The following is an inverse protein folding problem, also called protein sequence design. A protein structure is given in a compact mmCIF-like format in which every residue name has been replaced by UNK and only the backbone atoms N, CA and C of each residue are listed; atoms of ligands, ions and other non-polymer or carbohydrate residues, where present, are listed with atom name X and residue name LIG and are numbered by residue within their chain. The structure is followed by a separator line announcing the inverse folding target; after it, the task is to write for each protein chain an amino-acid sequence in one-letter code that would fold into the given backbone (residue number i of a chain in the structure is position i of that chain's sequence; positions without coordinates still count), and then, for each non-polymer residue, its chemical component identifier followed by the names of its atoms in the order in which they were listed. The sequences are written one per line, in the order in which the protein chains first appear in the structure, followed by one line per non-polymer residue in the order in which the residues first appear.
data_IF_416492632737
#
_entry.id   IF_416492632737
#
_cell.length_a   1.000
_cell.length_b   1.000
_cell.length_c   1.000
_cell.angle_alpha   90.00
_cell.angle_beta   90.00
_cell.angle_gamma   90.00
#
_symmetry.space_group_name_H-M   'P 1'
#
loop_
_entity.id
_entity.type
_entity.pdbx_description
1 polymer ?
#
# COMPACT_ATOMS: atom_id res chain seq x y z
N UNK A 1 31.21 0.01 -31.78
CA UNK A 1 30.55 -0.25 -30.30
C UNK A 1 29.30 -1.16 -30.03
N UNK A 2 29.34 -1.96 -28.94
CA UNK A 2 28.82 -3.09 -28.87
C UNK A 2 27.49 -2.54 -27.87
N UNK A 3 26.45 -3.29 -28.10
CA UNK A 3 25.07 -2.27 -27.03
C UNK A 3 25.33 -3.61 -26.20
N UNK A 4 25.64 -2.78 -25.11
CA UNK A 4 25.54 -3.45 -23.69
C UNK A 4 23.96 -3.82 -23.76
N UNK A 5 24.38 -5.39 -23.56
CA UNK A 5 22.23 -5.79 -23.15
C UNK A 5 21.42 -4.85 -22.07
N UNK A 6 20.64 -4.85 -22.78
CA UNK A 6 19.62 -4.25 -21.69
C UNK A 6 19.15 -4.79 -20.23
N UNK A 7 19.15 -5.88 -20.73
CA UNK A 7 19.21 -6.90 -19.31
C UNK A 7 19.84 -6.98 -18.42
N UNK A 8 21.71 -6.37 -18.33
CA UNK A 8 22.53 -6.59 -17.29
C UNK A 8 22.16 -5.81 -16.40
N UNK A 9 22.00 -4.14 -16.98
CA UNK A 9 21.36 -3.23 -15.85
C UNK A 9 20.05 -3.49 -14.93
N UNK A 10 18.99 -4.17 -15.77
CA UNK A 10 17.80 -4.06 -15.23
C UNK A 10 17.98 -5.44 -14.43
N UNK A 11 18.79 -6.76 -14.94
CA UNK A 11 19.11 -7.81 -13.82
C UNK A 11 19.89 -7.16 -12.54
N UNK A 12 20.95 -6.31 -13.13
CA UNK A 12 21.61 -6.03 -11.74
C UNK A 12 20.74 -5.30 -10.84
N UNK A 13 19.99 -4.00 -11.21
CA UNK A 13 19.03 -3.76 -10.63
C UNK A 13 18.37 -4.26 -9.71
N UNK A 14 17.57 -5.22 -10.66
CA UNK A 14 16.53 -5.79 -10.09
C UNK A 14 17.13 -6.94 -8.76
N UNK A 15 18.37 -7.69 -9.23
CA UNK A 15 19.25 -8.14 -8.11
C UNK A 15 19.81 -7.64 -6.88
N UNK A 16 19.68 -6.15 -6.95
CA UNK A 16 20.15 -5.15 -5.67
C UNK A 16 19.63 -5.10 -5.29
N UNK A 17 18.08 -5.16 -5.15
CA UNK A 17 16.76 -4.74 -4.40
C UNK A 17 16.93 -3.21 -3.65
N UNK A 18 17.85 -2.26 -4.48
CA UNK A 18 17.71 -1.34 -4.18
C UNK A 18 17.75 -0.45 -5.63
N UNK A 19 16.61 -0.42 -6.55
CA UNK A 19 16.09 0.09 -7.22
C UNK A 19 14.77 0.51 -7.51
N UNK A 20 14.61 1.43 -8.98
CA UNK A 20 12.90 1.66 -9.04
C UNK A 20 13.24 0.97 -10.69
N UNK A 21 11.81 -0.14 -11.17
CA UNK A 21 11.80 -0.29 -12.60
C UNK A 21 10.10 0.35 -12.36
N UNK A 22 10.48 1.23 -13.89
CA UNK A 22 9.05 1.28 -14.61
C UNK A 22 8.37 1.37 -15.62
N UNK A 23 7.64 0.41 -15.86
CA UNK A 23 6.91 -0.18 -17.36
C UNK A 23 5.68 0.60 -17.80
N UNK A 24 5.62 1.01 -18.91
CA UNK A 24 4.81 1.40 -19.61
C UNK A 24 4.38 0.47 -20.48
N UNK A 25 3.10 -0.19 -20.46
CA UNK A 25 2.67 -0.54 -21.57
C UNK A 25 0.98 -1.08 -21.74
N UNK A 26 0.48 -2.35 -22.26
CA UNK A 26 -1.17 -2.10 -22.96
C UNK A 26 -1.03 -3.51 -22.62
N UNK A 27 -2.15 -4.12 -22.00
CA UNK A 27 -2.32 -5.45 -22.44
C UNK A 27 -3.06 -5.60 -23.69
N UNK A 28 -2.58 -7.24 -24.04
CA UNK A 28 -3.34 -7.44 -26.15
C UNK A 28 -4.92 -8.07 -25.48
N UNK A 29 -5.66 -8.07 -24.26
CA UNK A 29 -6.63 -8.54 -23.96
C UNK A 29 -7.18 -10.27 -23.84
N UNK A 30 -6.54 -11.12 -24.18
CA UNK A 30 -6.56 -12.19 -23.79
C UNK A 30 -5.74 -13.24 -22.80
N UNK A 31 -6.40 -13.97 -21.41
CA UNK A 31 -6.72 -14.85 -20.63
C UNK A 31 -4.96 -15.03 -20.41
N UNK A 32 -4.24 -13.92 -20.14
CA UNK A 32 -2.87 -13.61 -20.15
C UNK A 32 -2.13 -13.51 -18.93
N UNK A 33 -1.81 -14.92 -17.91
CA UNK A 33 -0.77 -14.81 -16.67
C UNK A 33 0.38 -14.69 -16.81
N UNK A 34 1.41 -14.24 -16.04
CA UNK A 34 2.82 -14.10 -16.48
C UNK A 34 3.46 -12.94 -15.87
N UNK A 35 4.70 -13.22 -15.64
CA UNK A 35 5.86 -12.36 -15.17
C UNK A 35 6.46 -11.54 -15.80
N UNK A 36 6.44 -10.54 -16.18
CA UNK A 36 7.57 -9.55 -17.07
C UNK A 36 8.83 -9.53 -16.51
N UNK A 37 9.40 -9.54 -15.76
CA UNK A 37 10.80 -9.27 -15.24
C UNK A 37 11.00 -10.18 -14.06
N UNK A 38 11.74 -11.41 -14.31
CA UNK A 38 11.78 -11.95 -12.73
C UNK A 38 13.53 -11.96 -12.79
N UNK A 39 14.05 -11.41 -11.67
CA UNK A 39 15.74 -11.69 -11.04
C UNK A 39 16.10 -12.52 -10.95
N UNK A 40 17.17 -13.09 -10.52
CA UNK A 40 18.03 -14.40 -10.18
C UNK A 40 17.13 -14.63 -8.41
N UNK A 41 17.38 -15.65 -8.63
CA UNK A 41 17.43 -15.88 -7.01
C UNK A 41 17.53 -14.86 -5.47
N UNK A 42 17.15 -14.83 -4.94
CA UNK A 42 16.85 -13.36 -4.07
C UNK A 42 16.62 -12.16 -4.72
N UNK A 43 16.05 -11.93 -5.42
CA UNK A 43 15.85 -10.57 -5.79
C UNK A 43 14.17 -9.83 -6.26
N UNK A 44 14.06 -9.13 -7.23
CA UNK A 44 12.83 -8.51 -7.10
C UNK A 44 12.31 -9.32 -7.98
N UNK A 45 10.99 -9.64 -8.11
CA UNK A 45 10.06 -10.13 -9.09
C UNK A 45 8.95 -9.35 -9.72
N UNK A 46 9.41 -8.73 -10.63
CA UNK A 46 8.36 -7.86 -10.72
C UNK A 46 7.63 -8.00 -12.18
N UNK A 47 6.33 -7.54 -11.83
CA UNK A 47 4.79 -7.35 -12.36
C UNK A 47 4.27 -8.80 -13.44
N UNK A 48 3.17 -8.95 -12.35
CA UNK A 48 2.39 -9.93 -12.83
C UNK A 48 0.77 -9.26 -13.73
N UNK A 49 0.53 -9.76 -15.03
CA UNK A 49 -0.49 -9.00 -15.20
C UNK A 49 -1.37 -10.86 -15.05
N UNK A 50 -2.36 -10.43 -14.44
CA UNK A 50 -3.96 -11.63 -14.88
C UNK A 50 -4.55 -11.08 -15.67
N UNK A 51 -4.88 -10.57 -17.02
CA UNK A 51 -5.86 -10.51 -17.47
C UNK A 51 -7.09 -11.84 -17.78
N UNK A 52 -8.19 -11.29 -17.96
CA UNK A 52 -9.15 -12.13 -18.07
C UNK A 52 -10.56 -11.24 -18.27
N UNK A 53 -11.71 -11.47 -18.34
CA UNK A 53 -12.78 -10.61 -18.94
C UNK A 53 -12.46 -9.18 -18.15
N UNK A 54 -12.93 -8.47 -19.05
CA UNK A 54 -12.67 -7.37 -18.46
C UNK A 54 -13.38 -6.97 -16.78
N UNK A 55 -13.13 -7.04 -15.51
CA UNK A 55 -13.22 -7.43 -14.42
C UNK A 55 -12.92 -8.37 -13.60
N UNK A 56 -11.63 -9.09 -14.19
CA UNK A 56 -11.18 -10.10 -14.00
C UNK A 56 -9.46 -10.02 -13.52
N UNK A 57 -8.98 -9.35 -14.57
CA UNK A 57 -8.04 -8.67 -15.03
C UNK A 57 -7.12 -8.04 -13.66
N UNK A 58 -5.54 -8.33 -13.09
CA UNK A 58 -5.42 -7.57 -12.07
C UNK A 58 -3.77 -7.65 -12.66
N UNK A 59 -2.97 -6.72 -11.77
CA UNK A 59 -1.64 -6.07 -11.99
C UNK A 59 -1.04 -5.76 -11.07
N UNK A 60 0.22 -6.37 -10.57
CA UNK A 60 1.01 -6.42 -9.12
C UNK A 60 1.88 -7.46 -9.39
N UNK A 61 2.90 -7.13 -8.06
CA UNK A 61 3.94 -7.98 -7.63
C UNK A 61 3.64 -9.85 -7.91
N UNK A 62 4.68 -10.27 -9.06
CA UNK A 62 4.32 -11.42 -8.68
C UNK A 62 5.25 -12.45 -7.26
N UNK A 63 4.25 -13.31 -7.03
CA UNK A 63 4.70 -14.12 -5.34
C UNK A 63 4.16 -14.99 -5.77
N UNK A 64 4.63 -16.21 -4.54
CA UNK A 64 4.05 -17.48 -4.64
C UNK A 64 2.91 -17.72 -3.67
N UNK A 65 2.05 -16.54 -3.41
CA UNK A 65 0.47 -16.28 -3.50
C UNK A 65 0.49 -15.30 -4.84
N UNK A 66 -0.10 -15.60 -5.33
CA UNK A 66 -0.07 -14.53 -6.75
C UNK A 66 -1.36 -13.87 -6.59
N UNK A 67 -2.32 -13.89 -5.66
CA UNK A 67 -3.46 -13.24 -5.34
C UNK A 67 -3.46 -11.81 -4.24
N UNK A 68 -2.21 -12.16 -3.48
CA UNK A 68 -2.24 -11.02 -2.38
C UNK A 68 -1.67 -9.88 -3.02
N UNK A 69 -1.13 -9.82 -3.66
CA UNK A 69 -0.22 -9.03 -4.15
C UNK A 69 -0.92 -8.15 -5.48
N UNK A 70 -1.92 -8.63 -6.09
CA UNK A 70 -1.92 -7.59 -7.10
C UNK A 70 -3.64 -7.15 -7.10
N UNK A 71 -3.22 -5.97 -7.57
CA UNK A 71 -4.87 -5.03 -8.07
C UNK A 71 -5.53 -5.04 -9.00
N UNK A 72 -6.97 -5.05 -8.76
CA UNK A 72 -7.70 -5.31 -9.96
C UNK A 72 -7.80 -4.15 -11.15
N UNK A 73 -7.09 -4.59 -12.28
CA UNK A 73 -6.41 -3.68 -13.29
C UNK A 73 -7.90 -3.46 -13.92
N UNK A 74 -8.51 -2.76 -13.80
CA UNK A 74 -10.16 -2.71 -14.63
C UNK A 74 -9.74 -2.28 -16.08
N UNK A 75 -9.17 -1.16 -16.69
CA UNK A 75 -8.46 -1.03 -17.82
C UNK A 75 -7.22 -1.62 -18.62
N UNK A 76 -6.95 -2.76 -17.79
CA UNK A 76 -5.33 -3.05 -18.38
C UNK A 76 -5.41 -3.48 -20.13
N UNK A 77 -6.60 -3.04 -20.78
CA UNK A 77 -6.60 -2.91 -21.73
C UNK A 77 -6.27 -1.66 -22.47
N UNK A 78 -6.15 -0.50 -21.68
CA UNK A 78 -5.56 0.31 -21.88
C UNK A 78 -3.79 0.96 -21.12
N UNK A 79 -3.56 1.87 -21.66
CA UNK A 79 -1.81 2.11 -21.49
C UNK A 79 -2.02 2.14 -19.71
N UNK A 80 -1.36 1.15 -19.67
CA UNK A 80 -0.86 1.73 -17.34
C UNK A 80 0.61 1.98 -17.73
N UNK A 81 1.02 2.79 -16.50
CA UNK A 81 2.55 2.49 -16.17
C UNK A 81 2.52 2.16 -14.74
N UNK A 82 3.18 1.17 -14.74
CA UNK A 82 3.84 0.31 -13.26
C UNK A 82 5.01 0.93 -12.71
N UNK A 83 5.33 1.27 -11.66
CA UNK A 83 6.36 1.59 -10.88
C UNK A 83 6.49 0.47 -9.86
N UNK A 84 7.67 -0.04 -9.74
CA UNK A 84 8.31 -0.99 -8.58
C UNK A 84 9.36 -0.19 -8.07
N UNK A 85 9.28 0.49 -7.37
CA UNK A 85 10.59 0.68 -6.16
C UNK A 85 10.47 -0.12 -4.71
N UNK A 86 11.82 -0.25 -4.32
CA UNK A 86 12.44 -1.43 -3.89
C UNK A 86 14.30 -0.68 -2.79
N UNK A 87 14.10 -1.04 -1.43
CA UNK A 87 15.32 -0.80 -0.63
C UNK A 87 15.18 -1.99 0.23
N UNK A 88 17.25 -1.95 0.16
CA UNK A 88 17.35 -3.16 1.12
C UNK A 88 18.22 -2.18 2.22
N UNK A 89 18.43 -2.52 3.39
CA UNK A 89 18.49 -3.72 4.03
C UNK A 89 16.75 -4.11 4.33
N UNK A 90 16.52 -5.11 4.94
CA UNK A 90 15.06 -5.53 5.34
C UNK A 90 15.48 -6.03 6.98
N UNK A 91 14.88 -4.83 7.77
CA UNK A 91 15.02 -5.42 9.27
C UNK A 91 13.13 -4.68 9.86
N UNK A 92 12.95 -5.66 10.03
CA UNK A 92 11.89 -5.84 10.79
C UNK A 92 11.54 -5.07 11.78
N UNK A 93 10.36 -3.68 11.80
CA UNK A 93 9.99 -3.02 12.57
C UNK A 93 10.88 -1.25 12.89
N UNK A 94 11.71 -1.56 11.43
CA UNK A 94 12.19 0.19 11.22
C UNK A 94 12.24 0.46 10.05
N UNK A 95 10.90 0.32 9.36
CA UNK A 95 10.59 0.30 7.81
C UNK A 95 11.83 1.19 7.00
N UNK A 96 13.25 0.42 7.21
CA UNK A 96 14.22 0.46 6.38
C UNK A 96 14.54 -0.25 4.87
N UNK A 97 14.18 -1.61 4.90
CA UNK A 97 13.48 -1.91 3.30
C UNK A 97 12.22 -1.80 3.47
N UNK A 98 11.59 -1.06 2.55
CA UNK A 98 9.93 -0.66 1.82
C UNK A 98 10.30 -1.28 0.22
N UNK A 99 9.20 -2.22 -0.10
CA UNK A 99 8.58 -2.04 -1.45
C UNK A 99 7.31 -1.02 -1.71
N UNK A 100 7.37 -0.87 -2.65
CA UNK A 100 6.42 -0.14 -3.29
C UNK A 100 5.73 -0.58 -4.58
N UNK A 101 4.41 -0.83 -4.93
CA UNK A 101 3.53 -0.95 -6.29
C UNK A 101 3.27 -0.19 -6.34
N UNK A 102 3.07 0.53 -7.62
CA UNK A 102 2.61 1.35 -8.50
C UNK A 102 1.42 1.30 -9.31
N UNK A 103 0.42 1.74 -9.73
CA UNK A 103 -0.26 1.39 -10.89
C UNK A 103 -1.07 2.46 -10.81
N UNK A 104 -0.33 3.64 -12.28
CA UNK A 104 -1.18 4.89 -12.43
C UNK A 104 -0.83 5.85 -11.61
N UNK A 105 0.08 5.70 -10.72
CA UNK A 105 0.76 6.50 -9.79
C UNK A 105 0.02 6.15 -8.14
N UNK A 106 -0.69 5.47 -8.23
CA UNK A 106 -1.32 4.24 -7.08
C UNK A 106 -0.51 3.53 -6.10
N UNK A 107 0.06 3.54 -5.56
CA UNK A 107 0.54 2.68 -4.85
C UNK A 107 -0.70 1.54 -3.77
N UNK A 108 -0.50 0.69 -4.44
CA UNK A 108 -1.38 -0.50 -4.26
C UNK A 108 -1.37 -1.71 -3.43
N UNK A 109 -0.19 -1.48 -3.39
CA UNK A 109 0.63 -2.63 -1.89
C UNK A 109 1.57 -2.39 -1.72
N UNK A 110 2.45 -1.92 -0.07
CA UNK A 110 3.61 -1.92 0.17
C UNK A 110 4.23 -2.81 0.97
N UNK A 111 5.59 -3.50 0.71
CA UNK A 111 6.01 -3.85 1.46
C UNK A 111 7.53 -4.04 2.47
N UNK A 112 7.44 -4.63 3.64
CA UNK A 112 8.51 -4.82 4.35
C UNK A 112 9.53 -5.91 4.14
N UNK A 113 9.26 -7.03 4.01
CA UNK A 113 9.67 -8.35 3.78
C UNK A 113 9.38 -8.98 2.62
N UNK A 114 9.46 -8.54 1.60
CA UNK A 114 9.05 -9.56 -0.02
C UNK A 114 9.95 -10.63 0.01
N UNK A 115 9.52 -11.96 0.66
CA UNK A 115 10.04 -13.32 0.07
C UNK A 115 10.75 -13.39 -1.59
N UNK A 116 11.62 -13.39 -1.67
CA UNK A 116 12.69 -13.78 -2.84
C UNK A 116 11.54 -14.94 -3.68
N UNK A 117 11.22 -14.68 -4.58
CA UNK A 117 10.68 -16.02 -5.17
C UNK A 117 12.07 -17.46 -5.26
N UNK A 118 11.23 -18.20 -5.24
CA UNK A 118 12.22 -19.03 -5.26
C UNK A 118 12.62 -19.51 -6.33
N UNK A 119 12.41 -19.52 -7.51
CA UNK A 119 12.36 -20.14 -9.07
C UNK A 119 12.43 -19.07 -9.99
N UNK A 120 13.67 -18.19 -10.31
CA UNK A 120 13.86 -17.81 -11.51
C UNK A 120 15.05 -18.41 -11.94
N UNK A 121 15.06 -19.14 -12.73
CA UNK A 121 16.48 -19.27 -13.34
C UNK A 121 17.10 -18.96 -14.85
N UNK A 122 15.89 -17.62 -15.33
CA UNK A 122 16.10 -17.08 -16.01
C UNK A 122 15.47 -16.11 -16.61
N UNK A 123 16.36 -14.61 -16.19
CA UNK A 123 15.75 -13.34 -16.51
C UNK A 123 15.64 -13.30 -17.74
N UNK A 124 14.02 -12.59 -18.07
CA UNK A 124 12.90 -12.27 -19.49
C UNK A 124 11.70 -11.63 -19.78
N UNK A 125 11.31 -11.05 -20.91
CA UNK A 125 10.37 -10.92 -21.15
C UNK A 125 9.37 -11.97 -20.72
N UNK A 126 8.66 -12.10 -20.36
CA UNK A 126 7.85 -13.43 -20.32
C UNK A 126 9.06 -14.67 -19.71
N UNK A 127 9.77 -14.59 -18.75
CA UNK A 127 10.67 -15.79 -18.51
C UNK A 127 9.61 -16.66 -17.79
N UNK A 128 10.00 -18.21 -18.34
CA UNK A 128 9.50 -19.05 -18.13
C UNK A 128 9.87 -19.98 -16.18
N UNK A 129 8.87 -19.92 -15.71
CA UNK A 129 9.07 -20.52 -14.20
C UNK A 129 7.93 -22.09 -14.12
N UNK A 130 8.42 -23.32 -14.66
CA UNK A 130 7.61 -24.33 -14.32
C UNK A 130 6.08 -24.18 -14.99
N UNK A 131 5.77 -23.76 -16.42
CA UNK A 131 4.35 -24.20 -16.83
C UNK A 131 3.33 -22.90 -17.05
N UNK A 132 3.51 -22.18 -18.15
CA UNK A 132 2.04 -21.98 -18.88
C UNK A 132 1.71 -20.56 -19.20
N UNK A 133 2.69 -19.75 -18.18
CA UNK A 133 2.09 -18.56 -18.10
C UNK A 133 2.77 -17.37 -18.58
N UNK A 134 2.26 -17.31 -19.70
CA UNK A 134 2.79 -15.57 -20.55
C UNK A 134 1.66 -14.36 -20.37
N UNK A 135 2.51 -13.29 -20.11
CA UNK A 135 1.98 -12.00 -20.42
C UNK A 135 1.86 -11.42 -21.67
N UNK A 136 0.67 -11.47 -22.68
CA UNK A 136 0.90 -10.83 -23.68
C UNK A 136 0.51 -9.25 -23.59
N UNK A 137 1.30 -8.58 -23.86
CA UNK A 137 1.67 -7.47 -23.71
C UNK A 137 2.39 -6.51 -24.43
N UNK A 138 1.94 -5.26 -25.18
CA UNK A 138 2.96 -4.40 -25.89
C UNK A 138 3.20 -3.20 -25.25
N UNK A 139 4.25 -3.34 -25.24
CA UNK A 139 5.67 -2.50 -24.02
C UNK A 139 6.16 -1.44 -24.94
N UNK A 140 5.76 -0.29 -24.37
CA UNK A 140 6.42 0.93 -25.05
C UNK A 140 7.78 1.40 -24.40
N UNK A 141 7.48 0.70 -22.81
CA UNK A 141 9.22 1.64 -22.31
C UNK A 141 9.18 1.16 -21.15
N UNK A 142 10.37 1.03 -20.70
CA UNK A 142 11.17 0.14 -19.07
C UNK A 142 12.11 1.16 -19.35
N UNK A 143 12.13 1.98 -17.78
CA UNK A 143 13.01 2.76 -16.93
C UNK A 143 13.66 1.99 -15.78
N UNK A 144 14.74 1.90 -15.33
CA UNK A 144 15.63 1.28 -14.37
C UNK A 144 16.19 2.97 -13.98
N UNK A 145 16.12 2.84 -12.56
CA UNK A 145 16.88 3.49 -11.50
C UNK A 145 17.39 2.63 -10.62
N UNK A 146 19.13 3.11 -10.44
CA UNK A 146 19.87 2.46 -9.63
C UNK A 146 19.41 2.96 -7.78
N UNK A 147 18.53 3.39 -8.04
CA UNK A 147 17.83 4.08 -6.38
C UNK A 147 16.36 3.98 -6.36
N UNK A 148 15.72 4.18 -5.13
CA UNK A 148 14.51 3.71 -4.72
C UNK A 148 13.96 5.30 -5.06
N UNK A 149 13.02 5.21 -5.40
CA UNK A 149 11.77 6.53 -5.88
C UNK A 149 11.23 6.87 -4.65
N UNK A 150 10.86 7.92 -3.88
CA UNK A 150 9.56 8.27 -3.22
C UNK A 150 8.35 7.78 -3.56
N UNK A 151 7.40 8.00 -2.58
CA UNK A 151 5.94 8.12 -3.47
C UNK A 151 5.79 9.36 -4.10
N UNK A 152 6.63 10.46 -3.61
CA UNK A 152 6.13 11.96 -4.28
C UNK A 152 7.27 11.85 -5.75
N UNK A 153 8.41 11.36 -6.06
CA UNK A 153 8.90 11.02 -7.44
C UNK A 153 8.80 9.96 -8.42
N UNK A 154 7.60 9.28 -7.82
CA UNK A 154 6.94 8.25 -8.91
C UNK A 154 6.05 8.69 -8.80
N UNK A 155 5.17 9.55 -8.64
CA UNK A 155 3.96 10.51 -9.00
C UNK A 155 4.79 10.83 -10.18
N UNK A 156 5.85 11.99 -9.92
CA UNK A 156 6.35 12.86 -11.26
C UNK A 156 6.53 12.17 -12.22
N UNK A 157 7.23 10.64 -12.35
CA UNK A 157 8.05 10.01 -12.70
C UNK A 157 6.42 9.35 -13.52
N UNK A 158 5.58 9.54 -13.20
CA UNK A 158 4.50 9.35 -13.40
C UNK A 158 3.46 10.01 -14.67
N UNK A 159 3.56 11.45 -13.89
CA UNK A 159 3.73 12.36 -15.02
C UNK A 159 4.28 12.81 -16.14
N UNK A 160 5.16 12.37 -16.12
CA UNK A 160 6.23 12.62 -17.30
C UNK A 160 5.89 11.53 -18.43
N UNK A 161 5.58 10.44 -18.18
CA UNK A 161 5.22 9.38 -18.68
C UNK A 161 3.91 9.64 -19.51
N UNK A 162 2.66 10.15 -18.54
CA UNK A 162 1.51 10.20 -19.36
C UNK A 162 1.86 10.99 -20.10
N UNK A 163 2.57 12.77 -19.96
CA UNK A 163 2.96 13.53 -21.27
C UNK A 163 3.60 13.20 -22.22
N UNK A 164 3.88 12.23 -22.02
CA UNK A 164 5.01 11.86 -23.09
C UNK A 164 4.50 11.00 -24.05
N UNK A 165 3.17 10.32 -23.75
CA UNK A 165 2.46 9.27 -24.11
C UNK A 165 1.25 9.85 -24.75
N UNK A 166 0.91 11.07 -24.12
CA UNK A 166 0.25 11.97 -24.73
C UNK A 166 -1.34 11.26 -24.15
N UNK A 167 -1.25 10.96 -22.95
CA UNK A 167 -2.35 10.12 -22.13
C UNK A 167 -3.02 11.14 -21.01
N UNK A 168 -4.47 11.41 -20.44
CA UNK A 168 -4.70 11.96 -19.50
C UNK A 168 -4.45 11.40 -18.31
N UNK A 169 -3.78 12.46 -17.34
CA UNK A 169 -3.93 11.96 -15.69
C UNK A 169 -4.83 11.60 -15.22
N UNK A 170 -4.50 10.77 -14.48
CA UNK A 170 -5.70 10.21 -13.76
C UNK A 170 -5.79 10.98 -12.66
N UNK A 171 -5.29 11.87 -12.25
CA UNK A 171 -5.72 13.03 -11.43
C UNK A 171 -6.12 14.49 -11.82
N UNK A 172 -6.78 14.66 -13.06
CA UNK A 172 -6.66 15.84 -13.83
C UNK A 172 -8.03 15.87 -13.02
N UNK A 173 -8.86 14.77 -12.85
CA UNK A 173 -10.32 15.09 -12.55
C UNK A 173 -10.70 15.51 -11.05
N UNK A 174 -9.71 15.14 -10.49
CA UNK A 174 -9.82 15.58 -8.64
C UNK A 174 -9.13 16.91 -8.22
N UNK A 175 -9.43 17.38 -7.51
CA UNK A 175 -8.91 18.49 -6.57
C UNK A 175 -7.75 17.79 -5.63
N UNK A 176 -8.32 16.41 -4.85
CA UNK A 176 -7.07 16.14 -3.85
C UNK A 176 -6.75 15.03 -4.41
N UNK A 177 -5.70 14.04 -3.94
CA UNK A 177 -5.25 12.90 -4.03
C UNK A 177 -5.64 12.29 -2.34
N UNK A 178 -6.33 10.95 -1.96
CA UNK A 178 -5.95 10.30 -0.79
C UNK A 178 -5.30 9.62 -0.90
N UNK A 179 -4.58 9.89 0.64
CA UNK A 179 -3.11 9.24 0.91
C UNK A 179 -3.50 8.26 2.52
N UNK A 180 -3.56 7.33 2.41
CA UNK A 180 -3.65 6.18 3.13
C UNK A 180 -1.85 6.13 4.07
N UNK A 181 -1.95 6.15 4.95
CA UNK A 181 -0.71 5.79 6.03
C UNK A 181 -0.94 5.34 7.72
N UNK A 182 0.09 4.46 7.65
CA UNK A 182 -0.14 3.98 8.67
C UNK A 182 0.74 2.43 9.02
N UNK A 183 0.03 1.36 9.76
CA UNK A 183 0.56 0.66 10.03
C UNK A 183 0.02 -0.95 9.36
N UNK A 184 0.14 -2.11 9.71
CA UNK A 184 0.10 -3.16 8.79
C UNK A 184 -1.59 -3.35 8.32
N UNK A 185 -2.88 -2.79 9.29
CA UNK A 185 -3.93 -2.17 9.33
C UNK A 185 -4.23 -1.95 7.72
N UNK A 186 -3.49 -1.03 7.72
CA UNK A 186 -3.74 0.31 7.03
C UNK A 186 -3.52 -0.28 5.29
N UNK A 187 -2.20 -1.01 5.54
CA UNK A 187 -1.42 -1.76 4.44
C UNK A 187 -2.58 -2.67 3.62
N UNK A 188 -3.24 -3.18 4.77
CA UNK A 188 -4.26 -4.28 4.55
C UNK A 188 -3.76 -6.05 4.49
N UNK A 189 -2.90 -5.82 5.54
CA UNK A 189 -2.49 -7.49 5.85
C UNK A 189 -3.59 -8.14 6.49
N UNK A 190 -3.62 -9.22 5.71
CA UNK A 190 -5.14 -10.36 6.07
C UNK A 190 -6.11 -9.97 5.54
N UNK A 191 -6.16 -9.02 4.71
CA UNK A 191 -7.33 -9.16 3.76
C UNK A 191 -7.56 -9.98 2.73
N UNK A 192 -6.61 -10.59 2.56
CA UNK A 192 -6.50 -11.46 0.88
C UNK A 192 -6.17 -10.76 -0.32
N UNK A 193 -6.06 -9.93 -0.09
CA UNK A 193 -5.24 -8.93 -1.36
C UNK A 193 -5.79 -7.17 -1.25
N UNK A 194 -4.63 -6.73 -2.39
CA UNK A 194 -5.24 -5.26 -2.49
C UNK A 194 -6.53 -4.79 -2.41
N UNK A 195 -7.70 -6.14 -3.44
CA UNK A 195 -9.26 -5.45 -3.09
C UNK A 195 -9.70 -5.50 -2.11
N UNK A 196 -9.24 -6.38 -1.12
CA UNK A 196 -10.00 -6.89 0.02
C UNK A 196 -9.32 -5.70 1.44
N UNK A 197 -8.57 -4.81 1.00
CA UNK A 197 -7.76 -3.73 1.81
C UNK A 197 -8.92 -2.72 2.19
N UNK A 198 -8.58 -1.86 3.18
CA UNK A 198 -9.82 -0.76 3.22
C UNK A 198 -9.03 0.03 2.81
N UNK A 199 -7.87 0.83 2.09
CA UNK A 199 -7.87 1.95 1.49
C UNK A 199 -8.09 1.80 0.06
N UNK A 200 -8.39 0.56 -0.73
CA UNK A 200 -8.99 -0.27 -2.03
C UNK A 200 -10.46 0.04 -1.79
N UNK A 201 -10.98 -0.75 -0.71
CA UNK A 201 -12.84 -0.55 -0.38
C UNK A 201 -13.32 1.00 -0.54
N UNK A 202 -12.44 1.85 0.40
CA UNK A 202 -12.76 3.51 0.76
C UNK A 202 -12.53 3.91 -0.75
N UNK A 203 -11.60 3.83 -1.52
CA UNK A 203 -11.00 4.24 -2.86
C UNK A 203 -12.34 3.92 -3.59
N UNK A 204 -12.94 2.88 -3.72
CA UNK A 204 -13.88 2.40 -4.69
C UNK A 204 -15.36 2.74 -4.24
N UNK A 205 -15.40 3.10 -3.20
CA UNK A 205 -17.20 3.61 -2.52
C UNK A 205 -16.59 4.62 -2.92
N UNK A 206 -15.78 5.55 -2.59
CA UNK A 206 -15.91 7.30 -2.86
C UNK A 206 -15.55 7.67 -4.59
N UNK A 207 -15.56 6.32 -5.25
CA UNK A 207 -15.12 6.45 -6.55
C UNK A 207 -13.91 6.72 -7.36
N UNK A 208 -12.81 6.65 -6.38
CA UNK A 208 -11.56 7.23 -6.80
C UNK A 208 -11.10 6.11 -7.55
N UNK A 209 -10.68 6.92 -8.61
CA UNK A 209 -9.86 5.88 -9.89
C UNK A 209 -8.13 5.60 -9.60
N UNK A 210 -7.46 4.76 -9.77
CA UNK A 210 -6.37 4.57 -9.79
C UNK A 210 -5.59 5.99 -10.32
N UNK A 211 -4.59 6.42 -9.22
CA UNK A 211 -3.91 7.72 -9.35
C UNK A 211 -4.28 8.73 -8.87
N UNK A 212 -5.78 8.71 -8.40
CA UNK A 212 -6.61 9.50 -7.34
C UNK A 212 -6.37 8.76 -6.04
N UNK A 213 -5.86 8.11 -5.82
CA UNK A 213 -5.03 7.59 -4.04
C UNK A 213 -3.87 6.97 -4.37
N UNK A 214 -3.44 6.73 -2.65
CA UNK A 214 -2.13 5.96 -2.79
C UNK A 214 -2.20 5.20 -1.23
N UNK A 215 -1.99 4.00 -1.09
CA UNK A 215 -1.38 3.36 0.34
C UNK A 215 0.08 3.33 0.64
N UNK A 216 0.50 4.33 1.34
CA UNK A 216 2.30 4.37 1.26
C UNK A 216 2.07 3.50 2.99
N UNK A 217 1.43 3.17 3.42
CA UNK A 217 1.23 2.37 4.76
C UNK A 217 2.72 1.29 4.44
N UNK A 218 2.97 1.10 5.80
CA UNK A 218 3.84 -0.17 6.39
C UNK A 218 3.72 -0.85 7.49
N UNK A 219 3.79 -2.13 7.49
CA UNK A 219 4.11 -3.04 8.02
C UNK A 219 4.82 -3.01 9.45
N UNK A 220 3.87 -2.86 10.74
CA UNK A 220 4.79 -2.69 11.80
C UNK A 220 5.70 -1.33 12.38
N UNK A 221 5.07 -0.78 11.38
CA UNK A 221 5.58 1.00 11.51
C UNK A 221 5.20 1.91 12.81
N UNK A 222 5.66 2.30 13.65
CA UNK A 222 5.16 2.89 14.55
C UNK A 222 4.91 4.59 14.73
N UNK A 223 3.97 5.55 14.98
CA UNK A 223 3.70 6.48 14.97
C UNK A 223 5.02 7.61 14.79
N UNK A 224 6.27 7.58 15.47
CA UNK A 224 7.21 8.12 15.61
C UNK A 224 8.15 8.00 14.17
N UNK A 225 8.01 6.62 13.98
CA UNK A 225 8.39 6.25 12.40
C UNK A 225 7.67 6.58 11.26
N UNK A 226 6.66 6.62 11.37
CA UNK A 226 5.41 7.32 9.99
C UNK A 226 6.19 8.95 10.45
N UNK A 227 5.74 9.54 11.43
CA UNK A 227 6.46 10.90 10.99
C UNK A 227 7.80 11.31 10.51
N UNK A 228 9.19 10.32 10.64
CA UNK A 228 9.90 10.26 10.33
C UNK A 228 9.84 10.18 8.73
N UNK A 229 9.11 9.25 8.17
CA UNK A 229 8.81 8.89 6.90
C UNK A 229 7.89 9.64 5.66
N UNK A 230 7.32 10.61 6.39
CA UNK A 230 6.38 11.84 6.40
C UNK A 230 7.31 12.61 4.23
N UNK A 231 8.20 13.32 5.18
CA UNK A 231 9.10 13.35 3.72
C UNK A 231 8.78 12.66 2.05
N UNK A 232 8.51 11.06 2.44
CA UNK A 232 8.60 10.68 1.25
C UNK A 232 7.53 10.84 0.33
N UNK A 233 6.35 11.00 1.32
CA UNK A 233 5.20 10.92 0.37
C UNK A 233 4.26 12.68 1.10
N UNK A 234 4.75 13.33 1.16
CA UNK A 234 4.30 14.83 1.63
C UNK A 234 4.37 15.67 0.25
N UNK A 235 5.39 15.43 -0.56
CA UNK A 235 5.17 15.92 -1.67
C UNK A 235 4.31 15.61 -3.15
N UNK A 236 3.05 14.75 -2.44
CA UNK A 236 2.41 13.95 -3.64
C UNK A 236 1.64 15.12 -4.25
N UNK A 237 1.20 15.41 -3.62
CA UNK A 237 -0.22 17.04 -3.57
C UNK A 237 0.84 17.98 -4.70
N UNK A 238 2.22 18.58 -4.39
CA UNK A 238 3.03 19.51 -5.05
C UNK A 238 3.45 18.30 -6.30
N UNK A 239 3.69 17.15 -6.90
CA UNK A 239 3.95 16.38 -7.88
C UNK A 239 2.75 16.32 -8.73
N UNK A 240 1.49 16.83 -8.70
CA UNK A 240 -0.23 16.33 -8.98
C UNK A 240 -0.67 18.04 -9.16
N UNK A 241 0.01 18.98 -8.74
CA UNK A 241 -0.61 20.24 -8.10
C UNK A 241 -2.09 19.97 -7.18
N UNK A 242 -2.59 18.76 -7.04
CA UNK A 242 -3.41 19.07 -5.87
C UNK A 242 -3.40 18.94 -4.39
N UNK A 243 -4.13 18.75 -3.62
CA UNK A 243 -4.82 18.73 -1.95
C UNK A 243 -4.64 17.66 -1.92
N UNK A 244 -4.33 17.43 -0.63
CA UNK A 244 -4.05 15.96 -0.02
C UNK A 244 -5.15 15.81 0.95
N UNK A 245 -5.37 14.74 0.90
CA UNK A 245 -6.88 13.81 2.43
C UNK A 245 -5.87 12.61 2.74
N UNK A 246 -5.27 12.92 3.72
CA UNK A 246 -4.53 12.06 4.72
C UNK A 246 -5.47 11.39 5.62
N UNK A 247 -5.67 9.41 5.45
CA UNK A 247 -6.01 8.98 6.49
C UNK A 247 -5.11 8.01 7.00
N UNK A 248 -5.12 8.53 8.18
CA UNK A 248 -4.31 7.60 9.12
C UNK A 248 -4.44 7.06 10.56
N UNK A 249 -3.97 6.16 11.03
CA UNK A 249 -4.27 5.32 12.23
C UNK A 249 -2.27 4.74 12.72
N UNK A 250 -2.60 4.76 13.74
CA UNK A 250 -1.62 3.74 14.58
C UNK A 250 -1.27 4.00 15.71
N UNK A 251 -1.67 2.51 16.67
CA UNK A 251 -1.43 2.56 18.31
C UNK A 251 -0.64 1.20 18.11
N UNK A 252 -1.06 0.37 17.59
CA UNK A 252 -0.24 -1.45 17.60
C UNK A 252 0.99 -1.57 17.95
N UNK A 253 1.88 -0.69 17.13
CA UNK A 253 2.89 -1.02 17.61
C UNK A 253 3.81 0.21 18.25
N UNK A 254 3.45 0.97 18.56
CA UNK A 254 3.87 1.97 19.42
C UNK A 254 3.25 1.72 20.86
N UNK A 255 2.42 1.11 21.05
CA UNK A 255 1.93 0.59 22.18
C UNK A 255 2.41 0.16 23.61
N UNK A 256 3.99 -0.59 23.00
CA UNK A 256 5.26 -1.15 24.20
C UNK A 256 5.70 0.26 24.64
N UNK A 257 5.48 1.38 24.34
CA UNK A 257 6.46 2.70 24.91
C UNK A 257 5.28 2.84 26.09
N UNK A 258 4.19 2.28 25.99
CA UNK A 258 2.76 3.02 27.37
C UNK A 258 2.22 3.99 26.33
N UNK A 259 1.45 4.33 27.66
CA UNK A 259 0.06 5.46 27.00
C UNK A 259 0.64 6.80 26.65
N UNK A 260 1.17 7.06 27.58
CA UNK A 260 1.60 8.57 27.04
C UNK A 260 2.94 9.08 26.12
N UNK A 261 3.91 8.03 25.95
CA UNK A 261 4.70 8.10 24.71
C UNK A 261 3.80 7.90 23.47
N UNK A 262 2.48 6.82 23.45
CA UNK A 262 2.04 6.57 22.09
C UNK A 262 1.06 7.76 21.49
N UNK A 263 0.73 8.18 22.73
CA UNK A 263 -0.21 9.69 22.36
C UNK A 263 0.84 10.88 22.13
N UNK A 264 2.10 10.90 22.55
CA UNK A 264 2.80 12.24 22.24
C UNK A 264 3.31 11.94 20.70
N UNK A 265 3.28 10.57 20.30
CA UNK A 265 4.03 10.14 19.06
C UNK A 265 3.10 10.60 18.39
N UNK A 266 1.75 10.22 18.05
CA UNK A 266 0.69 10.45 17.21
C UNK A 266 0.32 11.52 17.63
N UNK A 267 0.31 12.31 18.20
CA UNK A 267 0.03 13.95 17.92
C UNK A 267 1.30 14.75 17.18
N UNK A 268 2.43 14.14 17.39
CA UNK A 268 3.87 14.93 16.91
C UNK A 268 3.75 14.55 15.12
N UNK A 269 3.13 12.86 15.14
CA UNK A 269 2.76 12.82 13.36
C UNK A 269 1.65 13.98 12.74
N UNK A 270 0.54 13.88 13.92
CA UNK A 270 -0.35 14.72 13.39
C UNK A 270 -0.08 16.25 12.88
N UNK A 271 0.80 16.53 14.05
CA UNK A 271 1.12 18.11 13.52
C UNK A 271 1.89 18.03 12.80
N UNK A 272 2.78 17.29 12.13
CA UNK A 272 4.12 17.06 10.94
C UNK A 272 2.92 17.38 10.16
N UNK A 273 2.06 16.12 9.95
CA UNK A 273 0.69 16.26 8.88
C UNK A 273 0.30 17.53 8.29
N UNK A 274 0.08 18.04 9.60
CA UNK A 274 -1.08 19.55 9.21
C UNK A 274 0.22 20.89 8.64
N UNK A 275 1.65 20.51 9.06
CA UNK A 275 2.47 21.81 8.80
C UNK A 275 2.86 21.28 7.03
N UNK A 276 2.19 20.24 6.85
CA UNK A 276 2.26 20.00 5.26
C UNK A 276 1.04 20.85 4.18
N UNK A 277 1.28 21.40 3.24
CA UNK A 277 0.69 22.81 2.47
C UNK A 277 -0.39 22.03 2.43
N UNK A 278 -1.69 22.64 2.33
CA UNK A 278 -2.69 22.10 1.07
C UNK A 278 -3.28 20.63 2.19
N UNK A 279 -3.03 20.19 2.80
CA UNK A 279 -3.06 18.64 3.64
C UNK A 279 -4.46 18.86 4.35
N UNK A 280 -5.19 17.98 4.59
CA UNK A 280 -6.19 17.56 5.67
C UNK A 280 -5.93 16.29 5.83
N UNK A 281 -6.41 15.56 7.03
CA UNK A 281 -6.17 14.40 8.25
C UNK A 281 -7.63 14.21 8.65
N UNK A 282 -7.60 12.85 8.38
CA UNK A 282 -8.68 11.93 9.11
C UNK A 282 -8.08 10.83 9.73
N UNK A 283 -8.02 11.30 11.02
CA UNK A 283 -7.42 10.12 12.06
C UNK A 283 -8.12 9.18 12.56
N UNK A 284 -8.00 7.89 12.98
CA UNK A 284 -8.64 6.72 13.22
C UNK A 284 -7.58 6.36 15.12
N UNK A 285 -8.25 6.37 15.57
CA UNK A 285 -7.99 5.50 16.90
C UNK A 285 -7.56 4.10 17.23
N UNK A 286 -7.79 3.66 17.82
CA UNK A 286 -6.94 2.27 18.25
C UNK A 286 -8.18 1.17 17.59
N UNK A 287 -8.06 0.15 16.95
CA UNK A 287 -8.44 -1.08 17.11
C UNK A 287 -8.56 -2.13 18.03
N UNK A 288 -9.47 -3.11 18.19
CA UNK A 288 -8.89 -4.85 18.85
C UNK A 288 -8.09 -5.07 18.76
N UNK A 289 -7.33 -5.74 19.89
CA UNK A 289 -6.28 -7.07 19.31
C UNK A 289 -6.66 -8.18 20.61
N UNK A 290 -5.73 -9.00 20.35
CA UNK A 290 -5.30 -10.21 21.62
C UNK A 290 -4.42 -9.70 22.73
N UNK A 291 -4.94 -9.80 24.00
CA UNK A 291 -4.35 -9.09 25.40
C UNK A 291 -5.35 -7.92 25.35
N UNK A 292 -6.32 -7.74 25.22
CA UNK A 292 -7.84 -6.94 25.71
C UNK A 292 -7.80 -7.15 26.63
N UNK A 293 -8.73 -6.68 27.95
CA UNK A 293 -8.58 -5.18 27.68
C UNK A 293 -6.67 -4.81 28.06
N UNK A 294 -6.23 -3.63 27.37
CA UNK A 294 -4.92 -2.99 27.47
C UNK A 294 -5.35 -1.33 27.67
N UNK A 295 -4.57 -1.35 29.10
CA UNK A 295 -5.02 0.15 30.31
C UNK A 295 -3.91 1.02 29.20
N UNK A 296 -3.23 0.70 28.01
CA UNK A 296 -2.49 1.63 27.45
C UNK A 296 -3.19 1.93 26.26
N UNK A 297 -4.06 1.41 25.86
CA UNK A 297 -4.84 1.12 24.34
C UNK A 297 -5.72 2.28 25.02
N UNK A 298 -6.78 2.07 26.41
CA UNK A 298 -7.73 2.81 27.02
C UNK A 298 -7.59 3.78 27.42
N UNK A 299 -6.09 3.82 27.95
CA UNK A 299 -5.43 5.43 28.44
C UNK A 299 -5.39 6.67 26.90
N UNK A 300 -5.18 5.53 25.67
CA UNK A 300 -4.62 6.48 24.27
C UNK A 300 -5.88 6.44 23.58
N UNK A 301 -6.83 5.86 24.08
CA UNK A 301 -8.57 6.15 23.19
C UNK A 301 -8.94 7.34 24.01
N UNK A 302 -8.91 7.14 25.38
CA UNK A 302 -9.82 7.95 26.56
C UNK A 302 -8.97 9.62 26.27
N UNK A 303 -7.92 9.58 25.48
CA UNK A 303 -7.16 10.95 25.86
C UNK A 303 -7.72 11.50 24.04
N UNK A 304 -7.75 11.03 22.68
CA UNK A 304 -8.09 11.29 21.89
C UNK A 304 -9.74 11.69 21.42
N UNK A 305 -10.64 11.04 22.93
CA UNK A 305 -12.26 11.19 22.82
C UNK A 305 -12.09 12.80 23.72
N UNK A 306 -11.29 12.89 24.26
CA UNK A 306 -11.31 13.97 25.27
C UNK A 306 -10.63 15.52 24.20
N UNK A 307 -9.71 15.12 23.53
CA UNK A 307 -9.15 16.29 22.68
C UNK A 307 -8.40 15.51 21.50
N UNK A 308 -9.37 15.98 20.22
CA UNK A 308 -9.34 15.89 18.67
C UNK A 308 -9.53 17.19 17.81
N UNK A 309 -8.98 18.29 18.57
CA UNK A 309 -8.99 19.74 17.63
C UNK A 309 -8.05 19.46 16.81
N UNK A 310 -6.86 19.01 16.60
CA UNK A 310 -5.13 18.90 16.18
C UNK A 310 -6.05 18.01 14.61
N UNK A 311 -7.26 17.30 14.68
CA UNK A 311 -7.25 16.52 13.06
C UNK A 311 -8.72 17.55 12.28
N UNK A 312 -9.10 17.33 11.32
CA UNK A 312 -9.78 17.76 10.62
C UNK A 312 -11.25 17.00 10.56
N UNK A 313 -11.10 15.53 10.60
CA UNK A 313 -11.45 14.37 11.23
C UNK A 313 -11.46 13.57 11.81
N UNK A 314 -12.14 12.87 13.03
CA UNK A 314 -11.75 11.55 13.74
C UNK A 314 -12.64 10.80 13.60
N UNK A 315 -12.12 9.83 13.83
CA UNK A 315 -12.80 8.16 14.05
C UNK A 315 -12.51 7.70 15.01
N UNK A 316 -13.61 7.32 15.71
CA UNK A 316 -13.19 6.90 17.24
C UNK A 316 -13.81 5.33 16.82
N UNK A 317 -12.48 4.49 16.16
CA UNK A 317 -12.05 3.13 16.02
C UNK A 317 -12.91 2.00 17.10
N UNK A 318 -12.37 2.80 18.38
CA UNK A 318 -12.64 2.23 19.20
C UNK A 318 -13.99 1.66 19.94
N UNK A 319 -14.96 2.64 19.47
CA UNK A 319 -16.19 1.97 19.75
C UNK A 319 -17.18 1.40 18.96
N UNK A 320 -16.73 0.49 18.04
CA UNK A 320 -17.23 -0.34 17.25
C UNK A 320 -17.30 -1.35 17.99
N UNK A 321 -18.44 -2.14 17.97
CA UNK A 321 -18.31 -3.41 18.46
C UNK A 321 -18.37 -4.70 17.74
N UNK A 322 -17.61 -4.47 16.24
CA UNK A 322 -17.53 -5.51 15.66
C UNK A 322 -15.52 -6.16 15.38
N UNK A 323 -15.28 -4.57 15.34
CA UNK A 323 -13.55 -4.66 15.08
C UNK A 323 -12.63 -3.34 16.28
N UNK A 324 -13.56 -2.65 17.10
CA UNK A 324 -13.30 -2.39 18.06
C UNK A 324 -13.01 -1.96 19.21
N UNK A 325 -14.34 -2.53 19.68
CA UNK A 325 -14.29 -2.11 21.23
C UNK A 325 -13.47 -3.22 22.10
N UNK A 326 -13.53 -3.66 23.58
CA UNK A 326 -12.63 -4.05 23.78
C UNK A 326 -13.41 -5.37 23.93
N UNK A 327 -12.73 -6.41 23.30
CA UNK A 327 -13.03 -8.01 23.41
C UNK A 327 -13.84 -8.49 21.99
N UNK A 328 -13.62 -6.63 21.17
CA UNK A 328 -14.90 -7.47 20.00
C UNK A 328 -14.35 -8.96 19.33
N UNK A 329 -14.86 -9.67 18.91
CA UNK A 329 -14.79 -11.45 18.61
C UNK A 329 -14.74 -12.17 19.97
N UNK A 330 -15.14 -11.47 20.75
CA UNK A 330 -14.70 -12.19 22.27
C UNK A 330 -15.38 -13.44 22.55
N UNK A 331 -15.61 -14.79 21.57
CA UNK A 331 -16.55 -15.94 21.82
C UNK A 331 -15.34 -16.28 22.64
N UNK A 332 -15.49 -16.67 24.10
CA UNK A 332 -14.75 -17.45 25.23
C UNK A 332 -13.29 -17.51 25.58
N UNK A 333 -13.03 -16.45 27.15
CA UNK A 333 -11.58 -16.64 27.37
C UNK A 333 -10.19 -17.59 26.68
N UNK A 334 -9.49 -17.04 26.79
CA UNK A 334 -8.15 -17.49 26.57
C UNK A 334 -8.06 -18.69 26.14
N UNK A 335 -7.42 -18.51 24.48
CA UNK A 335 -6.29 -19.52 24.19
C UNK A 335 -6.24 -18.96 22.48
N UNK A 336 -7.14 -18.54 21.63
CA UNK A 336 -7.14 -18.52 20.48
C UNK A 336 -8.09 -17.71 19.56
N UNK A 337 -7.16 -16.43 19.72
CA UNK A 337 -7.48 -15.63 17.59
C UNK A 337 -6.88 -16.66 16.11
N UNK A 338 -7.78 -17.50 16.77
CA UNK A 338 -7.67 -18.99 16.07
C UNK A 338 -8.55 -19.15 14.74
N UNK A 339 -7.88 -18.51 13.55
CA UNK A 339 -8.34 -18.57 12.37
C UNK A 339 -9.90 -19.20 12.12
N UNK A 340 -10.86 -19.01 13.21
CA UNK A 340 -12.49 -19.52 13.10
C UNK A 340 -13.27 -17.83 13.79
N UNK A 341 -12.53 -16.34 13.86
CA UNK A 341 -12.85 -15.23 14.03
C UNK A 341 -13.29 -15.07 12.54
N UNK A 342 -14.85 -14.31 12.98
CA UNK A 342 -15.24 -13.79 11.40
C UNK A 342 -14.78 -12.34 11.00
N UNK A 343 -14.08 -11.47 11.32
CA UNK A 343 -13.50 -10.31 11.52
C UNK A 343 -12.12 -10.35 11.39
N UNK A 344 -11.42 -11.22 12.07
CA UNK A 344 -9.60 -11.75 11.95
C UNK A 344 -9.40 -12.96 11.46
N UNK A 345 -8.26 -12.58 10.89
CA UNK A 345 -7.49 -13.44 9.93
C UNK A 345 -6.39 -13.85 10.70
N UNK A 346 -5.65 -13.20 12.30
CA UNK A 346 -4.69 -13.57 13.35
C UNK A 346 -5.13 -12.18 14.59
N UNK A 347 -4.18 -12.71 15.27
CA UNK A 347 -4.18 -12.08 16.59
C UNK A 347 -4.10 -10.42 16.44
N UNK A 348 -3.62 -9.98 15.44
CA UNK A 348 -3.93 -8.28 15.05
C UNK A 348 -4.53 -7.98 14.10
N UNK A 349 -4.76 -8.65 12.62
CA UNK A 349 -5.14 -8.12 11.67
C UNK A 349 -6.08 -8.79 11.36
N UNK A 350 -7.66 -7.90 10.46
CA UNK A 350 -8.35 -8.20 9.67
C UNK A 350 -8.33 -9.02 8.43
N UNK A 351 -9.93 -9.76 8.64
CA UNK A 351 -9.59 -10.11 7.02
C UNK A 351 -10.49 -9.43 6.30
N UNK A 352 -10.88 -9.87 4.76
CA UNK A 352 -12.13 -9.40 4.37
C UNK A 352 -12.91 -9.15 4.72
N UNK A 353 -13.70 -9.54 5.91
CA UNK A 353 -14.90 -9.06 6.24
C UNK A 353 -14.67 -8.28 7.47
N UNK A 354 -13.45 -7.63 8.53
CA UNK A 354 -13.32 -7.04 9.08
C UNK A 354 -12.70 -5.94 8.90
N UNK A 355 -12.39 -6.05 7.54
CA UNK A 355 -11.60 -5.02 6.56
C UNK A 355 -13.11 -4.55 5.73
N UNK A 356 -14.37 -5.16 5.54
CA UNK A 356 -15.43 -4.10 5.56
C UNK A 356 -15.86 -3.55 6.59
N UNK A 357 -15.72 -3.77 7.72
CA UNK A 357 -16.27 -2.90 9.04
C UNK A 357 -14.90 -1.54 9.11
N UNK A 358 -14.12 -1.57 8.66
CA UNK A 358 -13.03 -0.75 9.13
C UNK A 358 -13.24 0.46 7.49
N UNK A 359 -13.37 -0.07 6.38
CA UNK A 359 -13.48 0.89 5.60
C UNK A 359 -15.16 1.90 5.87
N UNK A 360 -16.13 0.82 6.37
CA UNK A 360 -17.37 1.46 6.59
C UNK A 360 -16.74 2.74 7.35
N UNK A 361 -16.29 2.71 8.46
CA UNK A 361 -16.16 3.53 9.61
C UNK A 361 -14.99 5.20 8.88
N UNK A 362 -14.23 4.52 8.63
CA UNK A 362 -13.27 5.55 7.85
C UNK A 362 -13.34 6.34 6.71
N UNK A 363 -14.44 5.60 5.93
CA UNK A 363 -14.45 6.33 4.54
C UNK A 363 -15.44 7.30 5.07
N UNK A 364 -16.63 7.53 5.59
CA UNK A 364 -17.43 9.23 6.39
C UNK A 364 -16.15 10.02 6.70
N UNK A 365 -15.17 9.19 7.56
CA UNK A 365 -14.34 10.73 7.71
C UNK A 365 -13.94 11.17 6.59
N UNK A 366 -12.90 10.26 6.14
CA UNK A 366 -12.67 10.93 4.56
C UNK A 366 -13.18 11.92 3.54
N UNK A 367 -14.32 11.71 3.60
CA UNK A 367 -15.80 12.03 2.42
C UNK A 367 -15.57 13.55 3.32
N UNK A 368 -15.44 13.65 4.60
CA UNK A 368 -15.89 14.96 5.65
C UNK A 368 -14.79 16.16 5.37
N UNK A 369 -13.95 15.38 4.93
CA UNK A 369 -12.29 16.48 4.23
C UNK A 369 -12.46 17.06 3.25
#
# INVERSE_FOLDING_TARGET
MSAARAGTALDAALTSQVCTTIIVAKSRGTNSLGCMFGSNAGGNSNFMVIDGAQGSSAIGRYANNVTSRVAPAVNAANMFVMVHTSTKPYAMGTGTGIEHVYLNGTCVTSDNNPAPVPNQTNFGLAAQGAGGQRALLDVFRVIVYNARLTPAEAFEATDYLFDHFGQVKPWAAVSDIVVYDGNSLVLGVGSGGVAGSYPYKSAQAMGLAYGQWTNVAVGGITATNMQTKLPEWSGIGAATGKGMKVAAFEYYNQKGSGAAATIAASNAYIAAVKAVPNTKLCWGTSLSHAGDPDTTRNAFNAAFDADHSNVDSYVPLHLDASIGAEGADSVGGNAYFNNSSTKWSDIVHLNGAGYTDLHNLMTPGIQAL
#
